data_IF_454432051645
#
_entry.id   IF_454432051645
#
_cell.length_a   1.000
_cell.length_b   1.000
_cell.length_c   1.000
_cell.angle_alpha   90.00
_cell.angle_beta   90.00
_cell.angle_gamma   90.00
#
_symmetry.space_group_name_H-M   'P 1'
#
loop_
_entity.id
_entity.type
_entity.pdbx_description
1 polymer ?
#
# COMPACT_ATOMS: atom_id res chain seq x y z
N UNK A 1 50.05 -62.50 39.44
CA UNK A 1 51.01 -60.95 39.94
C UNK A 1 50.39 -60.75 39.02
N UNK A 2 49.14 -59.56 39.37
CA UNK A 2 48.13 -58.62 38.66
C UNK A 2 48.20 -56.99 39.35
N UNK A 3 48.67 -56.53 38.00
CA UNK A 3 48.69 -54.84 38.49
C UNK A 3 47.29 -54.30 38.09
N UNK A 4 46.75 -53.94 39.03
CA UNK A 4 45.79 -53.04 39.29
C UNK A 4 45.98 -51.32 38.78
N UNK A 5 45.40 -50.93 37.30
CA UNK A 5 45.69 -49.46 36.71
C UNK A 5 44.14 -49.15 36.94
N UNK A 6 44.23 -48.03 38.40
CA UNK A 6 43.45 -46.98 38.57
C UNK A 6 43.01 -46.10 37.61
N UNK A 7 41.91 -45.87 36.85
CA UNK A 7 41.62 -45.42 35.69
C UNK A 7 40.87 -44.13 36.78
N UNK A 8 41.27 -42.36 36.39
CA UNK A 8 40.51 -41.45 36.95
C UNK A 8 39.75 -40.91 36.24
N UNK A 9 38.53 -40.49 36.40
CA UNK A 9 37.15 -40.32 35.25
C UNK A 9 37.47 -38.92 35.95
N UNK A 10 37.76 -37.99 35.02
CA UNK A 10 37.53 -36.51 34.79
C UNK A 10 36.62 -35.59 33.89
N UNK A 11 35.51 -35.38 35.13
CA UNK A 11 34.42 -35.19 34.79
C UNK A 11 34.20 -33.69 33.75
N UNK A 12 34.21 -33.70 32.82
CA UNK A 12 34.59 -32.09 31.97
C UNK A 12 32.82 -31.78 32.55
N UNK A 13 33.04 -30.91 33.26
CA UNK A 13 31.65 -29.71 33.32
C UNK A 13 31.42 -29.10 31.57
N UNK A 14 30.65 -28.92 31.10
CA UNK A 14 29.93 -28.65 30.24
C UNK A 14 28.94 -27.29 30.39
N UNK A 15 29.64 -26.20 30.92
CA UNK A 15 28.23 -24.94 31.13
C UNK A 15 28.24 -24.67 29.59
N UNK A 16 26.94 -24.95 29.36
CA UNK A 16 26.11 -24.06 28.27
C UNK A 16 26.18 -22.98 28.19
N UNK A 17 26.15 -22.18 26.91
CA UNK A 17 25.50 -20.56 27.11
C UNK A 17 24.45 -20.36 27.40
N UNK A 18 23.64 -19.89 28.06
CA UNK A 18 22.50 -19.43 28.08
C UNK A 18 22.73 -18.49 27.21
N UNK A 19 21.08 -19.11 26.26
CA UNK A 19 21.15 -18.09 24.88
C UNK A 19 19.66 -17.26 25.40
N UNK A 20 20.41 -15.88 26.16
CA UNK A 20 19.64 -14.91 26.09
C UNK A 20 18.61 -14.40 24.93
N UNK A 21 17.38 -14.66 24.84
CA UNK A 21 16.55 -14.03 23.41
C UNK A 21 16.31 -12.36 23.68
N UNK A 22 17.15 -12.15 22.69
CA UNK A 22 16.79 -10.83 21.90
C UNK A 22 15.68 -10.87 21.48
N UNK A 23 14.80 -10.24 22.63
CA UNK A 23 13.46 -9.24 21.71
C UNK A 23 14.27 -8.50 21.10
N UNK A 24 14.48 -8.69 20.41
CA UNK A 24 14.23 -7.24 18.85
C UNK A 24 12.66 -7.12 18.65
N UNK A 25 12.22 -5.87 19.65
CA UNK A 25 11.31 -5.04 19.09
C UNK A 25 11.33 -4.36 18.25
N UNK A 26 10.68 -4.39 17.08
CA UNK A 26 10.81 -4.34 15.61
C UNK A 26 9.64 -3.53 15.84
N UNK A 27 9.67 -2.32 16.85
CA UNK A 27 9.26 -0.70 16.54
C UNK A 27 9.26 -0.07 15.10
N UNK A 28 8.43 -0.77 14.32
CA UNK A 28 8.02 -0.05 13.03
C UNK A 28 7.66 1.21 13.53
N UNK A 29 8.68 2.26 13.36
CA UNK A 29 8.95 3.64 13.83
C UNK A 29 7.84 3.94 12.05
N UNK A 30 6.66 4.34 12.69
CA UNK A 30 5.98 5.40 11.17
C UNK A 30 7.15 6.12 10.99
N UNK A 31 7.87 6.53 9.67
CA UNK A 31 8.62 7.48 9.62
C UNK A 31 7.83 8.80 9.80
N UNK A 32 8.94 9.06 10.25
CA UNK A 32 8.93 10.39 10.94
C UNK A 32 9.21 12.04 9.79
N UNK A 33 7.79 12.11 9.63
CA UNK A 33 7.92 13.47 8.45
C UNK A 33 9.06 14.50 8.81
N UNK A 34 10.27 14.74 7.88
CA UNK A 34 11.61 15.35 8.02
C UNK A 34 10.87 16.78 8.32
N UNK A 35 11.87 17.47 9.51
CA UNK A 35 11.43 18.93 9.86
C UNK A 35 12.62 19.54 8.59
N UNK A 36 11.78 19.64 7.39
CA UNK A 36 12.76 20.63 6.41
C UNK A 36 11.98 21.84 5.73
N UNK A 37 12.37 23.31 5.77
CA UNK A 37 12.20 24.64 5.10
C UNK A 37 11.65 23.95 3.71
N UNK A 38 10.51 25.17 3.64
CA UNK A 38 9.71 24.73 2.66
C UNK A 38 10.71 24.73 1.05
N UNK A 39 11.72 25.30 1.36
CA UNK A 39 12.72 25.36 -0.39
C UNK A 39 13.13 24.16 -0.41
N UNK A 40 13.10 22.89 0.60
CA UNK A 40 13.40 21.98 0.14
C UNK A 40 12.39 20.75 -0.30
N UNK A 41 11.55 21.13 -0.51
CA UNK A 41 10.23 20.35 -0.59
C UNK A 41 9.69 21.31 -2.29
N UNK A 42 9.64 20.13 -3.15
CA UNK A 42 8.60 20.89 -4.60
C UNK A 42 7.28 19.88 -4.26
N UNK A 43 6.37 20.21 -4.64
CA UNK A 43 5.03 19.57 -5.35
C UNK A 43 4.86 19.79 -6.74
N UNK A 44 4.10 18.18 -6.86
CA UNK A 44 3.52 18.14 -8.12
C UNK A 44 1.96 17.35 -8.47
N UNK A 45 1.63 18.07 -9.57
CA UNK A 45 0.06 17.14 -9.40
C UNK A 45 0.40 16.03 -10.42
N UNK A 46 -0.39 15.00 -9.65
CA UNK A 46 -0.21 13.52 -10.42
C UNK A 46 -1.48 12.99 -11.05
N UNK A 47 -1.66 12.12 -11.58
CA UNK A 47 -2.58 11.25 -11.82
C UNK A 47 -3.02 9.88 -11.64
N UNK A 48 -2.87 9.83 -9.85
CA UNK A 48 -2.82 8.94 -9.52
C UNK A 48 -4.29 8.26 -8.08
N UNK A 49 -5.20 9.53 -8.79
CA UNK A 49 -6.26 9.16 -8.10
C UNK A 49 -7.23 7.60 -8.37
N UNK A 50 -7.60 6.87 -7.48
CA UNK A 50 -8.14 5.73 -7.78
C UNK A 50 -9.96 5.72 -8.70
N UNK A 51 -9.24 5.70 -9.43
CA UNK A 51 -10.59 5.00 -10.45
C UNK A 51 -11.74 4.45 -10.18
N UNK A 52 -11.65 3.57 -8.62
CA UNK A 52 -12.77 2.86 -7.77
C UNK A 52 -13.07 3.76 -6.75
N UNK A 53 -12.56 4.21 -5.79
CA UNK A 53 -12.80 4.69 -4.73
C UNK A 53 -12.37 6.33 -5.05
N UNK A 54 -13.21 7.51 -4.84
CA UNK A 54 -13.36 8.74 -4.71
C UNK A 54 -12.24 9.54 -3.93
N UNK A 55 -11.37 10.59 -3.81
CA UNK A 55 -10.59 10.56 -2.97
C UNK A 55 -9.56 9.93 -2.35
N UNK A 56 -9.47 8.74 -3.17
CA UNK A 56 -8.87 8.10 -2.55
C UNK A 56 -7.21 7.68 -3.40
N UNK A 57 -6.24 7.55 -3.19
CA UNK A 57 -4.98 7.05 -4.32
C UNK A 57 -5.21 5.91 -4.71
N UNK A 58 -4.78 5.46 -5.60
CA UNK A 58 -4.38 4.04 -6.15
C UNK A 58 -3.11 3.89 -5.34
N UNK A 59 -2.97 2.96 -4.56
CA UNK A 59 -1.95 2.33 -4.17
C UNK A 59 -1.04 1.76 -4.82
N UNK A 60 -1.60 0.96 -5.19
CA UNK A 60 -0.95 -0.27 -6.78
C UNK A 60 -0.46 0.57 -7.47
N UNK A 61 -0.67 1.62 -8.09
CA UNK A 61 -0.07 2.59 -9.01
C UNK A 61 0.77 3.28 -8.95
N UNK A 62 0.17 3.70 -7.67
CA UNK A 62 1.46 4.76 -6.61
C UNK A 62 3.05 4.16 -6.36
N UNK A 63 2.72 3.19 -6.04
CA UNK A 63 3.90 2.43 -5.21
C UNK A 63 5.49 2.22 -6.22
N UNK A 64 5.04 1.80 -7.34
CA UNK A 64 6.37 1.90 -8.07
C UNK A 64 6.71 3.34 -8.65
N UNK A 65 6.00 4.49 -8.47
CA UNK A 65 6.33 5.25 -8.64
C UNK A 65 7.14 6.09 -7.72
N UNK A 66 6.18 5.98 -6.29
CA UNK A 66 6.99 6.48 -5.48
C UNK A 66 8.61 5.43 -4.77
N UNK A 67 8.86 4.36 -5.13
CA UNK A 67 10.07 3.64 -4.81
C UNK A 67 11.03 4.27 -5.94
N UNK A 68 9.92 4.57 -7.03
CA UNK A 68 11.29 4.54 -8.42
C UNK A 68 11.67 6.24 -7.82
N UNK A 69 11.44 6.49 -7.26
CA UNK A 69 12.00 8.61 -6.91
C UNK A 69 12.76 7.98 -5.82
N UNK A 70 12.02 7.36 -5.26
CA UNK A 70 12.87 6.88 -3.35
C UNK A 70 14.47 6.74 -3.97
N UNK A 71 14.45 5.70 -4.66
CA UNK A 71 16.15 5.52 -5.75
C UNK A 71 16.81 6.27 -6.24
N UNK A 72 15.92 7.99 -6.17
CA UNK A 72 17.16 8.25 -7.59
C UNK A 72 17.97 9.40 -6.31
N UNK A 73 18.84 9.51 -6.85
CA UNK A 73 20.36 9.73 -5.71
C UNK A 73 19.77 11.49 -5.70
N UNK A 74 19.35 12.32 -6.23
CA UNK A 74 18.94 13.81 -5.84
C UNK A 74 17.67 13.69 -4.58
N UNK A 75 17.07 12.62 -4.41
CA UNK A 75 15.78 12.58 -3.66
C UNK A 75 15.78 11.89 -2.67
N UNK A 76 15.37 12.27 -1.46
CA UNK A 76 15.75 12.35 0.38
C UNK A 76 14.25 11.37 0.44
N UNK A 77 13.49 11.95 0.09
CA UNK A 77 11.48 11.22 0.53
C UNK A 77 10.98 11.53 -0.68
N UNK A 78 10.16 10.87 -1.46
CA UNK A 78 8.73 11.06 -2.32
C UNK A 78 7.26 10.59 -1.50
N UNK A 79 6.45 11.49 -1.60
CA UNK A 79 4.84 10.61 -0.56
C UNK A 79 4.32 11.47 -1.36
N UNK A 80 2.73 11.15 -1.52
CA UNK A 80 1.73 11.01 -2.22
C UNK A 80 0.68 11.61 -1.19
N UNK A 81 0.12 12.43 -1.77
CA UNK A 81 -1.48 12.93 -0.78
C UNK A 81 -2.44 11.48 -0.38
N UNK A 82 -3.20 11.60 0.24
CA UNK A 82 -4.58 10.57 0.60
C UNK A 82 -5.06 10.28 -1.10
N UNK A 83 -5.91 11.95 -1.34
CA UNK A 83 -6.48 11.61 -2.66
C UNK A 83 -5.83 10.84 -3.51
N UNK A 84 -4.39 10.88 -3.76
CA UNK A 84 -3.72 10.11 -5.19
C UNK A 84 -3.48 11.43 -6.39
N UNK A 85 -3.54 12.91 -5.81
CA UNK A 85 -3.53 13.75 -6.73
C UNK A 85 -2.49 14.66 -6.71
N UNK A 86 -1.48 14.93 -5.47
CA UNK A 86 0.01 15.32 -5.12
C UNK A 86 0.94 14.52 -4.43
N UNK A 87 1.81 15.17 -5.55
CA UNK A 87 3.48 14.29 -4.88
C UNK A 87 4.19 15.77 -4.06
N UNK A 88 4.64 15.39 -2.98
CA UNK A 88 5.98 15.93 -2.22
C UNK A 88 7.29 15.69 -2.49
N UNK A 89 8.20 16.09 -3.00
CA UNK A 89 9.44 15.51 -3.60
C UNK A 89 10.13 16.13 -2.54
N UNK A 90 10.87 15.50 -1.32
CA UNK A 90 12.09 16.11 -0.25
C UNK A 90 13.12 15.90 -1.21
N UNK A 91 13.74 17.16 -1.14
CA UNK A 91 15.48 17.70 -1.82
C UNK A 91 16.02 16.89 -1.14
N UNK A 92 17.74 16.39 -1.79
CA UNK A 92 18.78 16.55 -0.86
C UNK A 92 19.28 17.58 -1.04
N UNK A 93 19.92 18.14 0.10
CA UNK A 93 20.85 19.72 0.13
C UNK A 93 21.57 19.77 -0.99
N UNK A 94 21.82 20.83 -1.83
CA UNK A 94 22.53 21.03 -2.89
C UNK A 94 22.55 20.98 -3.64
N UNK A 95 21.12 20.08 -4.66
CA UNK A 95 21.05 18.96 -5.25
C UNK A 95 20.58 20.05 -6.36
N UNK A 96 21.84 20.51 -7.45
CA UNK A 96 21.04 21.33 -8.68
C UNK A 96 19.61 21.42 -9.69
N UNK A 97 19.15 22.48 -9.90
CA UNK A 97 17.70 22.81 -10.32
C UNK A 97 17.76 21.60 -11.38
N UNK A 98 19.09 21.64 -12.71
CA UNK A 98 19.26 20.36 -13.81
C UNK A 98 19.02 19.11 -13.45
N UNK A 99 20.11 18.65 -12.04
CA UNK A 99 19.79 17.19 -11.98
C UNK A 99 18.30 16.75 -11.34
N UNK A 100 17.84 17.75 -10.69
CA UNK A 100 16.33 17.64 -9.97
C UNK A 100 15.50 17.31 -11.15
N UNK A 101 15.77 17.97 -12.01
CA UNK A 101 14.81 18.08 -13.71
C UNK A 101 14.96 16.83 -14.12
N UNK A 102 15.89 16.52 -14.48
CA UNK A 102 16.71 15.27 -15.23
C UNK A 102 15.82 13.89 -14.24
N UNK A 103 16.13 13.77 -12.77
CA UNK A 103 15.53 12.49 -11.92
C UNK A 103 14.28 12.61 -12.06
N UNK A 104 13.42 13.48 -12.16
CA UNK A 104 12.48 13.52 -12.37
C UNK A 104 11.79 13.41 -13.61
N UNK A 105 12.16 13.51 -15.14
CA UNK A 105 12.00 13.18 -15.98
C UNK A 105 12.10 11.43 -16.19
N UNK A 106 13.41 11.12 -15.50
CA UNK A 106 13.55 9.64 -16.01
C UNK A 106 12.11 8.59 -15.40
N UNK A 107 12.17 9.45 -13.82
CA UNK A 107 10.69 8.92 -13.20
C UNK A 107 9.57 8.46 -13.90
N UNK A 108 9.21 9.69 -14.36
CA UNK A 108 8.05 10.08 -15.32
C UNK A 108 7.77 9.24 -15.96
N UNK A 109 8.76 9.16 -17.11
CA UNK A 109 8.65 8.29 -18.15
C UNK A 109 8.92 7.00 -18.01
N UNK A 110 9.81 6.57 -17.33
CA UNK A 110 9.67 4.89 -16.46
C UNK A 110 8.07 4.73 -16.17
N UNK A 111 7.53 5.24 -15.40
CA UNK A 111 6.18 5.26 -15.08
C UNK A 111 5.08 5.39 -15.45
N UNK A 112 5.69 6.16 -16.43
CA UNK A 112 4.24 6.26 -17.97
C UNK A 112 3.06 7.25 -17.25
N UNK A 113 3.87 8.66 -16.66
CA UNK A 113 3.00 9.22 -15.12
C UNK A 113 3.57 10.60 -15.99
N UNK A 114 2.49 12.08 -15.72
CA UNK A 114 2.71 13.45 -16.21
C UNK A 114 2.56 14.35 -14.92
N UNK A 115 3.81 14.77 -14.61
CA UNK A 115 4.24 15.92 -13.09
C UNK A 115 4.13 16.98 -14.05
N UNK A 116 3.40 17.78 -13.26
CA UNK A 116 3.07 19.06 -13.57
C UNK A 116 3.67 19.68 -11.54
N UNK A 117 4.32 20.90 -12.40
CA UNK A 117 4.78 21.41 -10.33
C UNK A 117 3.98 22.40 -10.26
N UNK A 118 3.83 22.60 -8.79
CA UNK A 118 2.50 23.37 -7.96
C UNK A 118 3.35 24.53 -7.76
N UNK A 119 2.96 25.74 -8.21
CA UNK A 119 3.70 27.21 -7.89
C UNK A 119 1.98 28.00 -7.30
N UNK A 120 2.72 29.02 -6.75
CA UNK A 120 1.52 30.07 -6.17
C UNK A 120 0.94 29.54 -5.00
N UNK A 121 -0.56 29.61 -5.14
CA UNK A 121 -1.29 29.43 -3.91
C UNK A 121 -1.28 27.85 -4.33
N UNK A 122 -1.60 26.98 -5.05
CA UNK A 122 -1.57 25.86 -5.06
C UNK A 122 -0.84 24.67 -4.22
N UNK A 123 1.07 25.56 -4.90
CA UNK A 123 1.93 24.68 -3.49
C UNK A 123 1.99 25.42 -2.19
N UNK A 124 1.49 26.39 -1.65
CA UNK A 124 0.97 26.84 -0.32
C UNK A 124 -0.22 25.95 0.04
N UNK A 125 -0.77 25.77 -0.25
CA UNK A 125 -1.66 24.83 -0.25
C UNK A 125 -1.28 23.24 0.30
N UNK A 126 -0.60 22.79 -0.65
CA UNK A 126 -0.10 21.18 -0.85
C UNK A 126 0.91 21.24 0.95
N UNK A 127 1.81 22.71 0.59
CA UNK A 127 2.50 22.65 1.75
C UNK A 127 2.36 22.66 3.10
N UNK A 128 0.78 23.19 3.24
CA UNK A 128 0.04 22.97 4.47
C UNK A 128 -0.25 22.36 5.00
N UNK A 129 -1.20 21.12 4.07
CA UNK A 129 -1.58 19.77 3.88
C UNK A 129 -0.43 19.25 4.25
N UNK A 130 1.07 19.10 3.79
CA UNK A 130 1.91 18.09 4.13
C UNK A 130 2.69 18.33 5.32
N UNK A 131 2.80 19.45 5.84
CA UNK A 131 3.56 20.22 7.15
C UNK A 131 2.52 19.65 8.06
N UNK A 132 1.21 19.69 7.99
CA UNK A 132 0.12 19.30 9.15
C UNK A 132 0.19 17.36 9.24
N UNK A 133 1.19 16.83 8.84
CA UNK A 133 1.77 15.74 8.89
C UNK A 133 0.51 14.24 8.62
N UNK A 134 -0.66 14.48 8.03
CA UNK A 134 -1.75 13.52 8.12
C UNK A 134 -1.89 13.22 6.72
N UNK A 135 -2.39 12.30 6.33
CA UNK A 135 -2.60 11.62 4.88
C UNK A 135 -1.75 11.82 3.85
N UNK A 136 -0.67 11.20 4.19
CA UNK A 136 0.50 11.27 3.17
C UNK A 136 1.38 10.27 3.48
N UNK A 137 1.93 9.85 2.28
CA UNK A 137 2.14 8.27 2.42
C UNK A 137 3.42 8.23 1.11
N UNK A 138 4.50 7.49 1.66
CA UNK A 138 5.76 7.03 1.12
C UNK A 138 5.21 5.40 0.21
N UNK A 139 6.64 5.40 -0.53
CA UNK A 139 6.81 3.85 -1.21
C UNK A 139 6.15 2.71 -0.58
N UNK A 140 7.00 2.79 1.07
CA UNK A 140 6.44 1.74 1.89
C UNK A 140 5.30 1.75 2.70
N UNK A 141 4.44 2.49 2.31
CA UNK A 141 3.29 2.93 3.32
C UNK A 141 2.23 2.76 2.40
N UNK A 142 2.37 3.02 1.32
CA UNK A 142 1.13 3.25 0.37
C UNK A 142 0.42 2.20 0.24
N UNK A 143 0.80 1.00 0.44
CA UNK A 143 -0.30 -0.46 0.52
C UNK A 143 -1.45 0.15 1.86
N UNK A 144 -1.49 0.74 2.46
CA UNK A 144 -2.40 1.40 2.97
C UNK A 144 -3.73 2.03 2.26
N UNK A 145 -3.08 2.80 1.45
CA UNK A 145 -4.62 3.08 0.19
C UNK A 145 -5.01 1.83 -0.11
N UNK A 146 -4.68 0.99 -0.97
CA UNK A 146 -4.89 -0.22 -1.29
C UNK A 146 -5.43 -0.83 -0.24
N UNK A 147 -5.73 -1.15 1.08
CA UNK A 147 -6.62 -1.41 2.03
C UNK A 147 -7.81 -0.87 2.35
N UNK A 148 -7.71 0.70 1.97
CA UNK A 148 -8.57 1.42 1.92
C UNK A 148 -9.53 0.92 0.84
N UNK A 149 -9.18 1.03 -0.39
CA UNK A 149 -9.65 0.70 -1.84
C UNK A 149 -10.46 -0.44 -2.02
N UNK A 150 -9.18 -1.46 -1.06
CA UNK A 150 -10.34 -2.84 -1.19
C UNK A 150 -11.61 -3.05 -0.34
N UNK A 151 -11.69 -2.26 0.72
CA UNK A 151 -12.85 -1.97 1.45
C UNK A 151 -13.86 -1.14 0.84
N UNK A 152 -13.80 0.11 0.13
CA UNK A 152 -14.70 0.67 -0.67
C UNK A 152 -15.05 -0.53 -1.78
N UNK A 153 -14.66 -0.94 -2.61
CA UNK A 153 -14.91 -1.84 -3.93
C UNK A 153 -15.23 -3.03 -2.91
N UNK A 154 -15.34 -3.64 -1.59
CA UNK A 154 -15.68 -4.54 -1.35
C UNK A 154 -17.27 -4.15 -0.78
N UNK A 155 -17.51 -3.15 -0.26
CA UNK A 155 -18.96 -2.58 -0.05
C UNK A 155 -20.15 -2.24 -0.74
N UNK A 156 -19.32 -2.02 -1.87
CA UNK A 156 -19.85 -1.70 -3.23
C UNK A 156 -19.97 -3.27 -4.09
N UNK A 157 -19.17 -3.78 -4.23
CA UNK A 157 -19.81 -5.81 -4.19
C UNK A 157 -21.17 -5.43 -3.62
N UNK A 158 -20.95 -5.67 -2.59
CA UNK A 158 -21.70 -6.77 -1.57
C UNK A 158 -23.03 -5.77 -1.57
N UNK A 159 -23.04 -4.58 -1.89
CA UNK A 159 -24.67 -3.66 -2.13
C UNK A 159 -25.19 -4.39 -3.30
N UNK A 160 -23.94 -4.44 -4.36
CA UNK A 160 -24.59 -4.73 -5.63
C UNK A 160 -25.68 -6.05 -5.49
N UNK A 161 -24.55 -6.86 -5.13
CA UNK A 161 -24.92 -8.11 -4.90
C UNK A 161 -26.68 -8.24 -4.23
N UNK A 162 -26.66 -7.71 -2.62
CA UNK A 162 -27.87 -7.55 -1.92
C UNK A 162 -28.95 -7.03 -2.69
N UNK A 163 -28.90 -6.23 -3.78
CA UNK A 163 -30.09 -5.91 -4.72
C UNK A 163 -30.45 -6.82 -5.45
N UNK A 164 -29.95 -7.42 -5.58
CA UNK A 164 -30.61 -8.87 -6.46
C UNK A 164 -30.65 -10.13 -5.46
N UNK A 165 -29.85 -10.12 -4.75
CA UNK A 165 -29.70 -11.33 -3.46
C UNK A 165 -29.84 -10.82 -1.86
N UNK A 166 -31.15 -10.39 -1.80
CA UNK A 166 -31.15 -9.52 -0.09
C UNK A 166 -30.92 -10.52 1.00
N UNK A 167 -30.89 -11.85 0.87
CA UNK A 167 -29.49 -12.38 1.49
C UNK A 167 -29.08 -12.62 2.57
N UNK A 168 -28.15 -11.86 1.27
CA UNK A 168 -26.65 -11.63 1.08
C UNK A 168 -26.13 -10.13 2.14
N UNK A 169 -27.44 -9.06 2.19
CA UNK A 169 -27.03 -8.32 3.12
C UNK A 169 -27.10 -8.85 4.61
N UNK A 170 -27.86 -9.99 5.52
CA UNK A 170 -27.68 -10.68 6.78
C UNK A 170 -26.00 -11.12 7.09
N UNK A 171 -25.66 -11.59 5.82
CA UNK A 171 -23.94 -12.06 5.82
C UNK A 171 -22.94 -10.93 5.33
N UNK A 172 -23.50 -9.90 5.39
CA UNK A 172 -22.29 -8.69 4.49
C UNK A 172 -21.29 -8.71 5.94
N UNK A 173 -21.33 -8.88 7.15
CA UNK A 173 -19.94 -8.62 8.10
C UNK A 173 -19.20 -9.63 7.60
N UNK A 174 -19.63 -10.73 7.89
CA UNK A 174 -18.75 -11.72 7.36
C UNK A 174 -18.13 -12.21 6.67
N UNK A 175 -18.44 -11.70 4.88
CA UNK A 175 -17.93 -11.44 4.09
C UNK A 175 -17.27 -10.55 3.73
N UNK A 176 -17.15 -9.17 4.41
CA UNK A 176 -16.61 -7.92 4.20
C UNK A 176 -15.10 -7.90 4.39
N UNK A 177 -14.57 -9.11 5.62
CA UNK A 177 -13.34 -9.22 5.96
C UNK A 177 -12.55 -10.15 4.79
N UNK A 178 -13.24 -10.89 4.60
CA UNK A 178 -13.40 -12.29 3.37
C UNK A 178 -12.77 -11.37 1.96
N UNK A 179 -13.70 -11.03 1.26
CA UNK A 179 -13.79 -10.09 0.38
C UNK A 179 -12.47 -8.94 0.37
N UNK A 180 -12.39 -8.46 1.34
CA UNK A 180 -11.63 -6.98 1.54
C UNK A 180 -10.12 -7.46 0.98
N UNK A 181 -9.65 -9.01 2.05
CA UNK A 181 -8.50 -9.84 2.05
C UNK A 181 -8.52 -9.87 0.62
N UNK A 182 -9.05 -11.06 -0.19
CA UNK A 182 -8.77 -11.23 -1.68
C UNK A 182 -8.51 -9.58 -2.40
N UNK A 183 -9.25 -8.87 -2.18
CA UNK A 183 -9.06 -7.74 -3.02
C UNK A 183 -7.59 -6.89 -2.79
N UNK A 184 -7.32 -6.84 -1.54
CA UNK A 184 -6.13 -6.02 -1.51
C UNK A 184 -5.37 -7.19 -1.91
N UNK A 185 -5.02 -8.32 -1.35
CA UNK A 185 -4.11 -9.18 -2.29
C UNK A 185 -3.82 -9.14 -3.59
N UNK A 186 -5.08 -8.56 -4.72
CA UNK A 186 -5.08 -8.64 -5.82
C UNK A 186 -4.21 -6.81 -5.97
N UNK A 187 -4.81 -5.96 -5.26
CA UNK A 187 -3.96 -4.84 -5.80
C UNK A 187 -2.77 -4.87 -5.29
N UNK A 188 -2.33 -5.45 -4.25
CA UNK A 188 -0.66 -5.36 -3.64
C UNK A 188 0.04 -6.53 -4.47
N UNK A 189 -0.45 -6.96 -5.06
CA UNK A 189 -0.06 -8.24 -5.52
C UNK A 189 0.64 -7.77 -7.36
N UNK A 190 -0.28 -6.30 -7.72
CA UNK A 190 0.47 -6.68 -9.31
C UNK A 190 1.25 -5.19 -9.41
N UNK A 191 1.93 -6.04 -10.36
CA UNK A 191 3.25 -5.10 -10.68
C UNK A 191 3.27 -4.48 -12.19
N UNK A 192 1.77 -4.27 -12.54
CA UNK A 192 1.39 -3.81 -13.61
C UNK A 192 0.13 -2.58 -13.60
N UNK A 193 0.07 -1.60 -14.67
CA UNK A 193 -1.22 -1.00 -14.55
C UNK A 193 -2.57 -1.58 -15.16
N UNK A 194 -2.15 -3.00 -15.56
CA UNK A 194 -3.53 -3.67 -15.78
C UNK A 194 -3.87 -4.54 -14.09
N UNK A 195 -4.31 -4.64 -13.57
CA UNK A 195 -4.77 -5.35 -12.11
C UNK A 195 -6.13 -6.03 -13.00
N UNK A 196 -5.99 -7.20 -13.31
CA UNK A 196 -7.03 -7.84 -14.00
C UNK A 196 -7.67 -8.20 -12.58
N UNK A 197 -9.05 -8.77 -12.44
CA UNK A 197 -9.70 -9.00 -11.46
C UNK A 197 -9.92 -10.49 -11.10
N UNK A 198 -9.05 -11.38 -10.95
CA UNK A 198 -8.84 -12.62 -10.78
C UNK A 198 -10.86 -13.36 -9.70
N UNK A 199 -11.71 -13.31 -10.58
CA UNK A 199 -12.46 -13.75 -10.16
C UNK A 199 -13.13 -15.27 -9.73
N UNK A 200 -11.98 -15.61 -9.89
CA UNK A 200 -12.18 -17.31 -9.17
C UNK A 200 -11.40 -17.26 -7.78
N UNK A 201 -10.76 -16.27 -7.34
CA UNK A 201 -10.13 -16.04 -5.66
C UNK A 201 -11.38 -15.81 -5.36
N UNK A 202 -12.30 -14.98 -5.77
CA UNK A 202 -13.64 -14.36 -5.17
C UNK A 202 -14.71 -15.48 -5.06
N UNK A 203 -14.97 -16.03 -6.09
CA UNK A 203 -15.14 -17.18 -6.24
C UNK A 203 -15.38 -18.19 -5.22
N UNK A 204 -14.02 -18.37 -5.10
CA UNK A 204 -13.55 -19.89 -4.35
C UNK A 204 -13.70 -19.43 -2.50
N UNK A 205 -13.47 -18.08 -2.52
CA UNK A 205 -13.50 -17.54 -1.38
C UNK A 205 -14.83 -17.62 -0.92
N UNK A 206 -15.87 -17.53 -1.44
CA UNK A 206 -17.68 -17.00 -0.89
C UNK A 206 -18.32 -18.16 -0.97
N UNK A 207 -17.59 -19.43 -1.96
CA UNK A 207 -18.28 -20.39 -1.41
C UNK A 207 -18.87 -21.10 -0.73
N UNK A 208 -17.88 -20.94 0.50
CA UNK A 208 -17.57 -21.35 1.99
C UNK A 208 -19.26 -21.10 2.57
N UNK A 209 -19.27 -19.87 2.26
CA UNK A 209 -20.61 -18.97 3.68
C UNK A 209 -21.80 -18.78 2.42
N UNK A 210 -21.43 -19.20 1.34
CA UNK A 210 -22.55 -18.40 0.67
C UNK A 210 -23.89 -19.92 0.11
N UNK A 211 -24.75 -19.22 -0.32
CA UNK A 211 -25.46 -20.35 -1.54
C UNK A 211 -25.36 -20.22 -2.81
N UNK A 212 -25.88 -20.90 -3.30
CA UNK A 212 -25.56 -20.76 -4.82
C UNK A 212 -26.11 -19.50 -5.24
N UNK A 213 -27.08 -19.29 -5.48
CA UNK A 213 -28.21 -18.12 -5.50
C UNK A 213 -27.19 -16.65 -5.15
N UNK A 214 -26.78 -17.04 -3.91
CA UNK A 214 -25.80 -15.44 -3.06
C UNK A 214 -24.77 -15.40 -3.75
N UNK A 215 -23.51 -16.69 -3.98
CA UNK A 215 -22.60 -16.74 -4.83
C UNK A 215 -22.60 -16.11 -6.04
N UNK A 216 -23.91 -16.45 -7.05
CA UNK A 216 -23.71 -16.41 -8.30
C UNK A 216 -24.22 -14.49 -8.12
N UNK A 217 -25.20 -14.42 -7.53
CA UNK A 217 -25.10 -12.60 -7.28
C UNK A 217 -23.94 -11.74 -7.19
N UNK A 218 -23.11 -12.46 -5.97
CA UNK A 218 -21.90 -11.91 -6.24
C UNK A 218 -20.98 -11.55 -7.39
N UNK A 219 -20.90 -13.30 -7.79
CA UNK A 219 -19.63 -13.09 -8.80
C UNK A 219 -20.71 -12.56 -9.98
N UNK A 220 -21.96 -11.68 -10.67
CA UNK A 220 -22.06 -11.42 -11.30
C UNK A 220 -22.30 -9.77 -11.25
N UNK A 221 -22.10 -9.33 -9.87
CA UNK A 221 -21.68 -8.20 -9.04
C UNK A 221 -20.08 -7.58 -9.91
N UNK A 222 -19.78 -8.72 -9.45
CA UNK A 222 -17.75 -8.62 -9.36
C UNK A 222 -17.71 -8.42 -10.92
N UNK A 223 -18.48 -9.22 -11.81
CA UNK A 223 -18.40 -9.01 -13.80
C UNK A 223 -18.71 -7.16 -13.60
N UNK A 224 -19.22 -6.67 -13.29
CA UNK A 224 -19.55 -5.35 -13.82
C UNK A 224 -18.14 -4.70 -13.58
N UNK A 225 -17.12 -5.29 -12.67
CA UNK A 225 -15.66 -4.78 -12.19
C UNK A 225 -16.00 -3.76 -10.90
N UNK A 226 -14.78 -3.07 -10.47
CA UNK A 226 -14.89 -2.71 -9.29
C UNK A 226 -14.87 -1.28 -9.45
N UNK A 227 -15.31 -0.47 -10.82
CA UNK A 227 -15.74 0.67 -10.74
C UNK A 227 -16.57 1.00 -10.42
N UNK A 228 -17.03 2.70 -9.91
CA UNK A 228 -18.59 3.06 -9.70
C UNK A 228 -19.37 2.60 -11.27
N UNK A 229 -20.90 2.15 -11.16
CA UNK A 229 -21.39 2.03 -12.33
C UNK A 229 -22.86 2.90 -12.28
N UNK A 230 -23.14 3.68 -13.03
CA UNK A 230 -24.35 5.06 -13.27
C UNK A 230 -23.97 5.86 -11.88
N UNK A 231 -24.56 5.75 -10.89
CA UNK A 231 -24.95 6.82 -9.83
C UNK A 231 -24.32 6.27 -8.63
N UNK A 232 -23.78 4.88 -9.04
CA UNK A 232 -23.00 4.46 -7.51
C UNK A 232 -22.32 5.60 -6.79
N UNK A 233 -21.83 5.73 -5.35
CA UNK A 233 -20.78 6.78 -4.86
C UNK A 233 -20.26 5.48 -4.07
#
# INVERSE_FOLDING_TARGET
MDQLKIGFLTAALLVAPEMVPVHESCCLRSPEKPTVSADGVSFYRVPLACPAARNLGCGSAAKPVLLALEKKKTIRQAWLDHPGTTLAIVWKRGTPADARAADLRCAAEGSNISLQELTGSARDEAWKSFHSGKSWYQGAEVDKLSEEEAMVITDRLIRRAAAKEPMIAGKADKLKSDLARVIREQLTGCDSTECRTDYRKLEDTVHKSLTEAESRALTEAAKLGYRPVGNEQ
#
